data_IF_823229100697
#
_entry.id   IF_823229100697
#
_cell.length_a   1.000
_cell.length_b   1.000
_cell.length_c   1.000
_cell.angle_alpha   90.00
_cell.angle_beta   90.00
_cell.angle_gamma   90.00
#
_symmetry.space_group_name_H-M   'P 1'
#
loop_
_entity.id
_entity.type
_entity.pdbx_description
1 polymer ?
#
# COMPACT_ATOMS: atom_id res chain seq x y z
N UNK A 1 -72.59 -30.95 -53.63
CA UNK A 1 -71.68 -30.88 -55.02
C UNK A 1 -70.02 -30.88 -53.88
N UNK A 2 -69.95 -31.53 -53.76
CA UNK A 2 -69.80 -33.61 -53.69
C UNK A 2 -67.57 -33.02 -54.63
N UNK A 3 -66.73 -33.30 -54.20
CA UNK A 3 -66.20 -34.80 -53.93
C UNK A 3 -65.25 -34.34 -54.50
N UNK A 4 -63.49 -35.11 -54.30
CA UNK A 4 -62.75 -35.88 -53.48
C UNK A 4 -61.98 -36.66 -54.35
N UNK A 5 -61.24 -37.15 -53.99
CA UNK A 5 -59.81 -38.40 -55.05
C UNK A 5 -59.05 -37.50 -55.96
N UNK A 6 -58.04 -37.30 -56.05
CA UNK A 6 -57.25 -38.47 -55.91
C UNK A 6 -57.11 -39.41 -57.50
N UNK A 7 -55.78 -39.75 -57.63
CA UNK A 7 -55.58 -41.23 -58.86
C UNK A 7 -55.01 -40.56 -60.14
N UNK A 8 -54.25 -41.19 -60.44
CA UNK A 8 -52.47 -41.58 -59.89
C UNK A 8 -51.40 -41.91 -61.04
N UNK A 9 -50.48 -42.40 -61.15
CA UNK A 9 -49.35 -42.58 -61.72
C UNK A 9 -48.76 -43.03 -62.99
N UNK A 10 -47.44 -42.19 -63.51
CA UNK A 10 -46.18 -43.26 -64.17
C UNK A 10 -46.45 -42.18 -64.99
N UNK A 11 -44.91 -41.90 -65.76
CA UNK A 11 -43.92 -42.81 -66.84
C UNK A 11 -42.78 -41.81 -67.08
N UNK A 12 -41.17 -41.85 -67.08
CA UNK A 12 -40.83 -43.32 -66.80
C UNK A 12 -38.94 -42.68 -66.49
N UNK A 13 -38.35 -43.05 -65.67
CA UNK A 13 -36.78 -43.81 -65.63
C UNK A 13 -35.49 -43.30 -66.70
N UNK A 14 -34.66 -42.26 -65.74
CA UNK A 14 -33.68 -43.25 -65.62
C UNK A 14 -32.52 -43.28 -64.02
N UNK A 15 -31.66 -44.60 -64.37
CA UNK A 15 -31.90 -44.53 -63.04
C UNK A 15 -29.88 -44.22 -63.23
N UNK A 16 -29.12 -43.99 -62.03
CA UNK A 16 -27.96 -44.46 -61.69
C UNK A 16 -28.14 -44.12 -59.87
N UNK A 17 -28.11 -45.82 -59.35
CA UNK A 17 -27.57 -45.88 -57.98
C UNK A 17 -26.30 -46.06 -57.98
N UNK A 18 -25.64 -45.72 -56.57
CA UNK A 18 -25.91 -46.01 -54.94
C UNK A 18 -25.74 -45.53 -53.86
N UNK A 19 -26.32 -45.29 -53.04
CA UNK A 19 -26.94 -45.69 -51.47
C UNK A 19 -25.84 -44.91 -50.40
N UNK A 20 -26.00 -43.79 -49.77
CA UNK A 20 -26.63 -43.72 -48.51
C UNK A 20 -25.89 -44.25 -47.03
N UNK A 21 -26.32 -43.85 -45.95
CA UNK A 21 -26.90 -44.09 -44.87
C UNK A 21 -26.81 -42.94 -43.95
N UNK A 22 -28.23 -42.45 -43.72
CA UNK A 22 -28.66 -42.12 -42.67
C UNK A 22 -28.21 -41.88 -40.86
N UNK A 23 -28.62 -41.21 -40.45
CA UNK A 23 -30.22 -41.39 -39.74
C UNK A 23 -30.28 -39.27 -39.27
N UNK A 24 -31.24 -39.39 -39.31
CA UNK A 24 -32.10 -37.79 -38.83
C UNK A 24 -32.47 -37.79 -37.52
N UNK A 25 -33.07 -37.16 -36.58
CA UNK A 25 -33.93 -35.84 -36.62
C UNK A 25 -33.33 -34.64 -36.45
N UNK A 26 -33.90 -33.38 -36.08
CA UNK A 26 -34.75 -32.43 -35.95
C UNK A 26 -34.64 -30.97 -35.91
N UNK A 27 -35.87 -30.50 -35.95
CA UNK A 27 -36.21 -28.86 -35.60
C UNK A 27 -36.79 -28.88 -34.32
N UNK A 28 -36.36 -27.49 -33.86
CA UNK A 28 -37.14 -27.04 -32.96
C UNK A 28 -36.69 -25.10 -33.26
N UNK A 29 -37.45 -24.61 -32.77
CA UNK A 29 -37.49 -22.92 -33.02
C UNK A 29 -37.02 -22.73 -31.40
N UNK A 30 -35.50 -21.73 -31.16
CA UNK A 30 -34.96 -21.01 -30.39
C UNK A 30 -35.45 -19.69 -30.58
N UNK A 31 -35.98 -19.24 -29.39
CA UNK A 31 -36.34 -17.90 -29.58
C UNK A 31 -34.88 -17.05 -28.63
N UNK A 32 -34.83 -16.35 -29.23
CA UNK A 32 -33.50 -15.73 -28.36
C UNK A 32 -33.88 -14.66 -27.57
N UNK A 33 -33.11 -15.42 -26.24
CA UNK A 33 -33.68 -14.58 -24.77
C UNK A 33 -32.62 -13.84 -24.61
N UNK A 34 -32.93 -12.44 -24.67
CA UNK A 34 -31.95 -11.20 -24.26
C UNK A 34 -31.58 -10.50 -22.77
N UNK A 35 -31.87 -11.61 -22.31
CA UNK A 35 -31.14 -12.17 -20.91
C UNK A 35 -29.79 -11.85 -20.39
N UNK A 36 -29.04 -10.72 -19.99
CA UNK A 36 -27.78 -11.24 -20.24
C UNK A 36 -27.17 -12.17 -18.81
N UNK A 37 -26.53 -12.94 -19.53
CA UNK A 37 -25.71 -13.96 -19.00
C UNK A 37 -24.67 -14.00 -17.63
N UNK A 38 -25.74 -14.62 -16.59
CA UNK A 38 -24.74 -14.06 -15.53
C UNK A 38 -23.48 -14.73 -15.10
N UNK A 39 -22.63 -15.00 -16.02
CA UNK A 39 -21.21 -14.96 -16.19
C UNK A 39 -20.30 -14.35 -17.15
N UNK A 40 -20.86 -13.02 -17.65
CA UNK A 40 -20.37 -12.18 -18.25
C UNK A 40 -19.59 -11.42 -16.79
N UNK A 41 -18.29 -10.97 -17.15
CA UNK A 41 -17.44 -10.36 -16.25
C UNK A 41 -17.36 -9.12 -15.81
N UNK A 42 -18.50 -8.92 -15.34
CA UNK A 42 -18.86 -7.16 -14.83
C UNK A 42 -17.43 -6.11 -14.94
N UNK A 43 -17.61 -5.40 -15.49
CA UNK A 43 -16.56 -4.81 -16.42
C UNK A 43 -15.85 -4.13 -14.60
N UNK A 44 -14.87 -4.39 -14.22
CA UNK A 44 -14.67 -4.27 -12.71
C UNK A 44 -13.90 -2.81 -12.73
N UNK A 45 -14.85 -1.67 -12.52
CA UNK A 45 -14.13 -0.47 -12.85
C UNK A 45 -12.89 -0.14 -12.71
N UNK A 46 -12.04 0.06 -12.90
CA UNK A 46 -10.67 -0.10 -12.58
C UNK A 46 -10.31 1.49 -11.69
N UNK A 47 -9.45 1.37 -10.34
CA UNK A 47 -9.75 2.65 -9.52
C UNK A 47 -8.34 3.73 -10.37
N UNK A 48 -8.91 4.97 -10.37
CA UNK A 48 -8.18 5.54 -11.27
C UNK A 48 -7.80 6.82 -10.13
N UNK A 49 -6.22 6.42 -10.49
CA UNK A 49 -5.12 7.22 -9.44
C UNK A 49 -4.57 8.57 -9.96
N UNK A 50 -4.77 9.52 -8.66
CA UNK A 50 -4.08 10.47 -9.24
C UNK A 50 -3.01 10.84 -7.89
N UNK A 51 -2.55 12.42 -7.64
CA UNK A 51 -1.83 13.08 -7.27
C UNK A 51 -2.66 13.72 -6.03
N UNK A 52 -2.25 14.39 -4.79
CA UNK A 52 -3.66 15.15 -4.20
C UNK A 52 -2.97 16.55 -4.85
N UNK A 53 -1.78 16.66 -5.02
CA UNK A 53 -1.73 18.18 -5.49
C UNK A 53 -0.86 17.95 -6.59
N UNK A 54 -0.53 19.00 -7.49
CA UNK A 54 0.47 19.15 -8.09
C UNK A 54 1.85 18.87 -8.62
N UNK A 55 2.35 17.69 -8.91
CA UNK A 55 3.98 17.25 -8.44
C UNK A 55 4.94 18.66 -8.57
N UNK A 56 5.62 18.66 -7.53
CA UNK A 56 6.59 19.95 -7.72
C UNK A 56 7.88 19.37 -8.57
N UNK A 57 8.67 20.09 -9.81
CA UNK A 57 9.48 19.70 -10.82
C UNK A 57 10.49 19.26 -9.46
N UNK A 58 11.25 18.05 -9.77
CA UNK A 58 12.35 17.75 -9.12
C UNK A 58 13.44 18.68 -8.84
N UNK A 59 14.00 18.64 -7.85
CA UNK A 59 15.24 19.56 -7.27
C UNK A 59 16.20 19.16 -7.32
N UNK A 60 17.25 19.61 -7.00
CA UNK A 60 18.62 19.22 -7.64
C UNK A 60 19.52 18.08 -6.75
N UNK A 61 18.71 18.59 -5.21
CA UNK A 61 18.92 17.66 -4.22
C UNK A 61 18.34 16.33 -4.28
N UNK A 62 17.07 16.37 -4.97
CA UNK A 62 16.50 15.30 -5.08
C UNK A 62 16.73 14.44 -6.40
N UNK A 63 17.41 15.18 -7.11
CA UNK A 63 18.23 14.29 -8.27
C UNK A 63 19.29 13.66 -8.27
N UNK A 64 20.56 14.38 -7.10
CA UNK A 64 21.46 13.96 -6.64
C UNK A 64 21.07 12.31 -6.47
N UNK A 65 20.35 12.53 -5.33
CA UNK A 65 20.13 11.41 -4.35
C UNK A 65 18.96 10.07 -4.77
N UNK A 66 18.45 10.16 -6.22
CA UNK A 66 18.14 9.47 -6.96
C UNK A 66 19.18 9.06 -8.30
N UNK A 67 20.15 9.83 -8.51
CA UNK A 67 21.65 9.37 -9.22
C UNK A 67 22.46 8.13 -8.14
N UNK A 68 22.43 8.80 -6.76
CA UNK A 68 23.20 8.04 -5.66
C UNK A 68 22.44 6.71 -5.28
N UNK A 69 21.06 6.56 -5.39
CA UNK A 69 20.36 4.99 -5.55
C UNK A 69 20.98 4.65 -6.77
N UNK A 70 20.61 5.31 -7.81
CA UNK A 70 21.04 4.17 -8.78
C UNK A 70 22.79 3.83 -8.60
N UNK A 71 23.75 4.61 -8.56
CA UNK A 71 25.51 4.25 -8.10
C UNK A 71 25.67 3.14 -7.52
N UNK A 72 24.26 2.93 -6.60
CA UNK A 72 24.02 1.83 -5.38
C UNK A 72 23.63 0.65 -5.21
N UNK A 73 23.01 0.75 -6.82
CA UNK A 73 22.35 -0.91 -7.11
C UNK A 73 23.12 -1.88 -7.15
N UNK A 74 23.18 -2.97 -6.80
CA UNK A 74 23.70 -3.89 -6.84
C UNK A 74 23.04 -5.20 -7.84
N UNK A 75 24.25 -6.11 -8.66
CA UNK A 75 24.23 -6.73 -9.46
C UNK A 75 23.44 -7.34 -9.39
N UNK A 76 22.27 -7.88 -8.79
CA UNK A 76 21.17 -8.57 -8.74
C UNK A 76 19.80 -7.87 -8.66
N UNK A 77 19.91 -6.70 -9.29
CA UNK A 77 18.82 -5.57 -8.83
C UNK A 77 18.10 -5.09 -7.32
N UNK A 78 19.30 -5.46 -6.39
CA UNK A 78 18.67 -5.07 -5.12
C UNK A 78 19.68 -4.00 -4.54
N UNK A 79 19.35 -3.37 -3.12
CA UNK A 79 20.46 -2.49 -2.56
C UNK A 79 20.16 -3.54 -1.04
N UNK A 80 21.49 -3.15 -0.57
CA UNK A 80 21.50 -3.56 0.85
C UNK A 80 21.43 -2.43 1.77
N UNK A 81 21.92 -2.76 3.37
CA UNK A 81 22.06 -1.41 4.32
C UNK A 81 22.58 -0.01 3.23
N UNK A 82 23.84 -0.14 3.01
CA UNK A 82 24.84 0.80 3.07
C UNK A 82 25.65 0.95 3.49
N UNK A 83 26.50 1.80 3.65
CA UNK A 83 27.30 2.39 4.39
C UNK A 83 26.41 3.26 6.00
N UNK A 84 27.67 2.47 6.94
CA UNK A 84 27.15 3.38 7.82
C UNK A 84 27.90 4.98 8.21
N UNK A 85 27.25 5.59 9.22
CA UNK A 85 27.80 7.14 9.87
C UNK A 85 29.11 6.37 10.89
N UNK A 86 30.03 7.38 10.56
CA UNK A 86 31.43 6.68 10.95
C UNK A 86 31.60 6.38 12.43
N UNK A 87 30.95 7.55 13.27
CA UNK A 87 30.52 7.40 14.57
C UNK A 87 29.91 5.69 15.26
N UNK A 88 29.27 4.76 14.27
CA UNK A 88 29.10 3.80 14.69
C UNK A 88 29.96 2.74 14.64
N UNK A 89 30.17 1.84 15.86
CA UNK A 89 31.03 1.39 16.23
C UNK A 89 30.92 -0.34 15.91
N UNK A 90 29.89 -0.53 14.75
CA UNK A 90 29.38 -1.77 14.83
C UNK A 90 29.41 -2.25 13.29
N UNK A 91 30.48 -2.73 12.85
CA UNK A 91 30.93 -3.31 11.42
C UNK A 91 30.01 -3.57 10.68
N UNK A 92 30.13 -3.56 9.61
CA UNK A 92 28.64 -4.21 8.52
C UNK A 92 28.50 -5.19 8.11
N UNK A 93 27.59 -6.31 9.44
CA UNK A 93 27.18 -7.47 8.84
C UNK A 93 25.86 -6.95 7.75
N UNK A 94 26.07 -7.30 6.23
CA UNK A 94 24.87 -7.46 5.15
C UNK A 94 25.12 -5.92 4.56
N UNK A 95 26.25 -4.97 4.52
CA UNK A 95 26.17 -3.87 3.64
C UNK A 95 26.29 -3.79 2.07
N UNK A 96 27.06 -4.95 1.90
CA UNK A 96 26.87 -5.20 0.16
C UNK A 96 25.85 -6.38 0.25
N UNK A 97 25.27 -6.84 1.02
CA UNK A 97 24.07 -7.75 0.77
C UNK A 97 22.75 -7.34 0.13
N UNK A 98 22.05 -7.58 -1.41
CA UNK A 98 20.52 -7.02 -1.44
C UNK A 98 19.84 -7.18 -0.07
N UNK A 99 18.91 -6.84 0.03
CA UNK A 99 18.06 -7.41 0.83
C UNK A 99 16.51 -6.81 0.67
N UNK A 100 15.15 -7.48 0.72
CA UNK A 100 13.56 -6.89 0.76
C UNK A 100 13.50 -5.54 1.21
N UNK A 101 13.92 -5.57 2.18
CA UNK A 101 13.88 -4.08 3.01
C UNK A 101 13.57 -2.71 2.62
N UNK A 102 15.52 -2.73 2.38
CA UNK A 102 16.05 -1.73 1.63
C UNK A 102 15.51 -1.23 0.24
N UNK A 103 15.49 -2.68 -0.22
CA UNK A 103 15.42 -2.40 -1.90
C UNK A 103 14.17 -2.40 -2.06
N UNK A 104 13.09 -2.94 -1.29
CA UNK A 104 11.78 -2.28 -1.18
C UNK A 104 11.43 -0.46 -1.09
N UNK A 105 12.18 -0.06 -0.24
CA UNK A 105 12.34 1.68 -0.20
C UNK A 105 12.87 2.63 -1.15
N UNK A 106 14.06 1.62 -1.62
CA UNK A 106 14.54 2.61 -3.36
C UNK A 106 14.00 1.88 -4.44
N UNK A 107 13.27 1.26 -4.34
CA UNK A 107 12.71 0.94 -5.87
C UNK A 107 10.68 1.75 -5.15
N UNK A 108 10.75 2.08 -3.75
CA UNK A 108 9.38 2.78 -3.85
C UNK A 108 9.66 4.37 -4.64
N UNK A 109 11.01 4.49 -3.78
CA UNK A 109 11.35 6.42 -4.41
C UNK A 109 11.99 6.75 -6.03
N UNK A 110 11.76 5.29 -6.62
CA UNK A 110 11.80 5.39 -7.72
C UNK A 110 10.64 5.19 -8.64
N UNK A 111 10.02 4.60 -8.06
CA UNK A 111 8.43 4.25 -8.79
C UNK A 111 7.83 5.87 -8.36
N UNK A 112 7.82 6.34 -7.04
CA UNK A 112 7.41 7.72 -7.33
C UNK A 112 7.80 8.86 -7.54
N UNK A 113 9.35 8.98 -8.19
CA UNK A 113 10.19 9.59 -9.01
C UNK A 113 9.53 10.10 -10.26
N UNK A 114 8.31 9.11 -10.53
CA UNK A 114 7.35 8.96 -11.49
C UNK A 114 7.95 8.19 -12.43
N UNK A 115 9.23 7.16 -12.33
CA UNK A 115 9.77 5.90 -13.00
C UNK A 115 8.16 4.94 -12.98
N UNK A 116 8.15 3.71 -14.15
CA UNK A 116 7.81 2.89 -13.60
C UNK A 116 8.39 1.38 -14.37
N UNK A 117 8.57 0.00 -13.55
CA UNK A 117 9.15 -0.78 -14.71
C UNK A 117 9.49 -1.08 -15.72
N UNK A 118 8.74 -0.40 -16.90
CA UNK A 118 8.19 0.07 -17.87
C UNK A 118 8.74 1.00 -19.10
N UNK A 119 8.64 2.16 -18.10
CA UNK A 119 8.91 3.63 -18.96
C UNK A 119 9.49 4.73 -17.92
N UNK A 120 10.24 5.86 -18.41
CA UNK A 120 10.54 6.78 -17.28
C UNK A 120 12.01 6.39 -17.34
N UNK A 121 13.03 7.34 -16.52
CA UNK A 121 14.03 7.75 -16.48
C UNK A 121 15.00 6.84 -15.92
N UNK A 122 14.09 6.10 -14.70
CA UNK A 122 14.53 4.84 -13.97
C UNK A 122 14.27 3.42 -13.94
N UNK A 123 13.30 3.20 -15.24
CA UNK A 123 13.16 1.78 -15.30
C UNK A 123 14.00 0.95 -15.80
N UNK A 124 15.16 0.49 -15.84
CA UNK A 124 15.93 -0.30 -15.89
C UNK A 124 15.82 -0.85 -14.38
N UNK A 125 16.81 0.10 -13.74
CA UNK A 125 16.80 -0.42 -12.45
C UNK A 125 15.80 -0.37 -11.65
N UNK A 126 14.34 0.07 -11.75
CA UNK A 126 13.15 -0.46 -10.87
C UNK A 126 12.82 -1.62 -11.36
N UNK A 127 12.91 -1.87 -12.64
CA UNK A 127 12.48 -3.29 -13.51
C UNK A 127 13.18 -3.95 -12.65
N UNK A 128 14.67 -4.12 -12.40
CA UNK A 128 15.55 -4.91 -12.02
C UNK A 128 15.30 -5.61 -10.38
N UNK A 129 14.64 -3.94 -9.90
CA UNK A 129 14.16 -4.03 -8.34
C UNK A 129 13.29 -4.93 -7.98
N UNK A 130 12.01 -4.87 -8.80
CA UNK A 130 10.78 -5.53 -9.29
C UNK A 130 11.10 -6.80 -9.37
N UNK A 131 11.86 -7.13 -10.38
CA UNK A 131 12.08 -8.58 -10.44
C UNK A 131 12.89 -9.68 -9.38
N UNK A 132 13.44 -8.44 -8.77
CA UNK A 132 14.39 -9.38 -7.47
C UNK A 132 13.33 -9.25 -6.10
N UNK A 133 12.39 -8.66 -6.15
CA UNK A 133 11.45 -8.25 -5.13
C UNK A 133 10.77 -9.67 -5.59
N UNK A 134 10.02 -9.55 -6.47
CA UNK A 134 9.28 -10.86 -7.03
C UNK A 134 9.27 -12.19 -6.60
N UNK A 135 10.81 -12.55 -7.04
CA UNK A 135 11.65 -13.50 -7.12
C UNK A 135 11.75 -14.21 -5.48
N UNK A 136 12.45 -12.99 -4.79
CA UNK A 136 12.38 -13.53 -3.35
C UNK A 136 10.96 -13.73 -2.16
N UNK A 137 10.10 -13.26 -3.03
CA UNK A 137 8.31 -13.92 -2.86
C UNK A 137 8.05 -14.95 -3.29
N UNK A 138 8.49 -15.29 -5.00
CA UNK A 138 8.57 -16.71 -5.09
C UNK A 138 9.31 -17.73 -4.25
N UNK A 139 10.37 -17.34 -4.02
CA UNK A 139 11.56 -18.15 -3.44
C UNK A 139 10.61 -18.77 -1.92
N UNK A 140 10.23 -17.68 -1.16
CA UNK A 140 9.79 -17.60 0.29
C UNK A 140 8.76 -19.32 0.26
N UNK A 141 8.78 -19.50 1.71
CA UNK A 141 7.81 -20.72 1.92
C UNK A 141 6.27 -19.89 1.56
N UNK A 142 5.44 -21.03 1.84
CA UNK A 142 3.56 -20.59 1.96
C UNK A 142 3.64 -20.12 3.30
N UNK A 143 4.14 -21.21 4.30
CA UNK A 143 3.95 -20.77 5.79
C UNK A 143 4.69 -20.10 6.58
N UNK A 144 3.88 -18.99 7.15
CA UNK A 144 4.44 -18.22 8.19
C UNK A 144 4.68 -16.64 7.36
N UNK A 145 4.90 -15.37 8.22
CA UNK A 145 5.17 -14.29 7.51
C UNK A 145 6.54 -13.68 6.90
N UNK A 146 7.51 -14.39 6.72
CA UNK A 146 8.97 -13.44 6.46
C UNK A 146 8.88 -14.48 4.98
N UNK A 147 9.66 -12.86 4.02
CA UNK A 147 9.43 -13.15 2.90
C UNK A 147 11.39 -12.83 2.67
N UNK A 148 11.88 -12.42 4.21
CA UNK A 148 12.92 -11.73 4.02
C UNK A 148 14.27 -12.92 3.41
N UNK A 149 15.62 -12.70 2.12
CA UNK A 149 16.28 -12.99 2.06
C UNK A 149 17.44 -12.94 2.93
N UNK A 150 18.22 -11.90 3.43
CA UNK A 150 18.54 -11.31 4.65
C UNK A 150 17.75 -11.71 5.57
N UNK A 151 18.43 -12.34 6.73
CA UNK A 151 17.87 -12.29 8.04
C UNK A 151 18.91 -11.18 9.06
N UNK A 152 18.08 -10.95 10.33
CA UNK A 152 18.98 -9.66 11.02
C UNK A 152 19.10 -8.95 10.62
N UNK A 153 18.44 -8.28 9.48
CA UNK A 153 18.40 -6.69 9.19
C UNK A 153 18.59 -5.15 10.36
N UNK A 154 19.28 -4.49 10.28
CA UNK A 154 19.12 -3.18 10.76
C UNK A 154 17.73 -2.66 10.60
N UNK A 155 16.96 -2.76 9.48
CA UNK A 155 15.25 -2.55 9.74
C UNK A 155 14.67 -3.63 10.43
N UNK A 156 15.35 -4.62 10.68
CA UNK A 156 14.31 -5.98 11.21
C UNK A 156 14.29 -5.77 12.86
N UNK A 157 15.85 -5.55 12.95
CA UNK A 157 16.04 -5.37 14.76
C UNK A 157 15.82 -4.22 15.00
N UNK A 158 15.57 -3.29 14.40
CA UNK A 158 15.02 -1.61 14.92
C UNK A 158 13.37 -1.55 14.55
N UNK A 159 12.47 -1.91 13.74
CA UNK A 159 11.26 -1.39 13.08
C UNK A 159 10.63 -2.36 12.94
N UNK A 160 11.12 -3.75 13.03
CA UNK A 160 10.82 -5.07 13.69
C UNK A 160 10.75 -5.83 12.35
N UNK A 161 10.68 -7.85 12.54
CA UNK A 161 11.11 -8.95 12.32
C UNK A 161 10.50 -9.21 10.64
N UNK A 162 9.43 -8.02 10.42
CA UNK A 162 8.94 -8.62 9.22
C UNK A 162 8.82 -7.80 8.75
N UNK A 163 9.41 -6.52 8.66
CA UNK A 163 9.30 -5.21 7.98
C UNK A 163 9.03 -5.32 6.65
N UNK A 164 9.91 -6.19 6.06
CA UNK A 164 10.46 -6.65 4.97
C UNK A 164 9.26 -7.39 3.80
N UNK A 165 8.43 -8.23 4.26
CA UNK A 165 7.22 -8.01 4.02
C UNK A 165 6.26 -6.98 3.80
N UNK A 166 6.20 -6.13 4.86
CA UNK A 166 5.08 -5.41 4.58
C UNK A 166 5.29 -4.37 3.82
N UNK A 167 6.45 -4.18 3.49
CA UNK A 167 7.59 -3.20 2.36
C UNK A 167 7.17 -3.77 0.97
N UNK A 168 7.13 -4.79 0.60
CA UNK A 168 6.98 -5.39 -0.05
C UNK A 168 5.48 -5.37 -0.69
N UNK A 169 4.43 -5.79 0.43
CA UNK A 169 3.20 -5.36 -0.01
C UNK A 169 2.82 -4.18 -0.44
N UNK A 170 3.49 -3.09 -0.10
CA UNK A 170 3.42 -1.48 -0.40
C UNK A 170 4.06 -1.28 -1.57
N UNK A 171 4.89 -1.60 -1.91
CA UNK A 171 5.52 -1.50 -2.87
C UNK A 171 4.92 -2.70 -4.25
N UNK A 172 4.03 -3.20 -4.20
CA UNK A 172 3.84 -3.95 -4.96
C UNK A 172 2.60 -3.54 -5.42
N UNK A 173 1.87 -3.35 -4.81
CA UNK A 173 0.74 -2.68 -4.29
C UNK A 173 0.69 -1.43 -5.37
N UNK A 174 1.84 -0.43 -4.99
CA UNK A 174 1.73 0.54 -6.09
C UNK A 174 2.54 0.29 -7.93
N UNK A 175 3.01 -0.67 -7.86
CA UNK A 175 4.16 -1.09 -9.01
C UNK A 175 2.40 -1.58 -9.80
N UNK A 176 1.67 -2.51 -9.04
CA UNK A 176 0.59 -3.45 -10.09
C UNK A 176 -0.56 -2.09 -10.38
N UNK A 177 -0.26 -1.05 -9.53
CA UNK A 177 -1.24 0.06 -10.06
C UNK A 177 -0.98 1.57 -11.13
N UNK A 178 0.00 1.08 -11.69
CA UNK A 178 0.91 1.96 -12.16
C UNK A 178 1.52 1.19 -13.84
N UNK A 179 1.23 -0.33 -13.51
CA UNK A 179 1.38 -0.80 -14.83
C UNK A 179 0.77 -1.69 -15.56
N UNK A 180 0.49 -1.20 -16.99
CA UNK A 180 -0.63 -1.94 -17.40
C UNK A 180 -1.02 -3.04 -17.72
N UNK A 181 -1.81 -3.72 -17.97
CA UNK A 181 -1.74 -5.26 -18.45
C UNK A 181 -0.91 -6.01 -19.13
N UNK A 182 -0.41 -7.17 -18.75
CA UNK A 182 0.84 -7.66 -19.29
C UNK A 182 1.24 -8.53 -18.51
N UNK A 183 2.52 -9.20 -18.86
CA UNK A 183 3.73 -9.99 -17.55
C UNK A 183 4.06 -9.72 -16.72
N UNK A 184 4.46 -8.48 -16.44
CA UNK A 184 5.42 -7.52 -15.00
C UNK A 184 4.03 -7.74 -14.19
N UNK A 185 3.07 -7.07 -14.94
CA UNK A 185 1.54 -6.69 -14.13
C UNK A 185 1.10 -8.39 -13.33
N UNK A 186 1.26 -9.39 -14.02
CA UNK A 186 0.69 -10.55 -13.25
C UNK A 186 1.81 -11.30 -12.68
N UNK A 187 3.14 -11.20 -13.20
CA UNK A 187 4.17 -11.54 -11.51
C UNK A 187 4.00 -10.74 -10.39
N UNK A 188 3.66 -9.41 -10.62
CA UNK A 188 3.66 -8.61 -9.89
C UNK A 188 2.16 -9.29 -8.57
N UNK A 189 1.34 -8.97 -9.44
CA UNK A 189 -0.31 -9.71 -8.93
C UNK A 189 0.37 -10.80 -8.40
N UNK A 190 0.87 -11.61 -8.87
CA UNK A 190 0.85 -12.84 -7.86
C UNK A 190 1.73 -12.95 -6.85
N UNK A 191 2.84 -12.05 -7.02
CA UNK A 191 3.73 -11.87 -5.74
C UNK A 191 2.62 -11.30 -4.72
N UNK A 192 1.91 -10.31 -5.33
CA UNK A 192 1.18 -9.56 -3.81
C UNK A 192 0.47 -10.19 -3.66
N UNK A 193 -0.08 -11.18 -3.94
CA UNK A 193 -1.62 -11.82 -3.29
C UNK A 193 -0.77 -12.55 -2.58
N UNK A 194 0.57 -13.45 -2.77
CA UNK A 194 1.19 -14.16 -1.95
C UNK A 194 1.62 -13.94 -0.94
N UNK A 195 2.06 -12.36 -0.84
CA UNK A 195 2.77 -11.59 0.44
C UNK A 195 1.21 -11.47 1.02
N UNK A 196 -0.07 -10.85 0.38
CA UNK A 196 -0.96 -10.78 1.42
C UNK A 196 -1.69 -11.82 1.87
N UNK A 197 -1.62 -12.92 1.17
CA UNK A 197 -2.21 -14.16 2.00
C UNK A 197 -1.17 -14.65 3.56
N UNK A 198 -0.09 -14.26 3.18
CA UNK A 198 0.78 -14.43 4.86
C UNK A 198 0.32 -13.51 5.13
N UNK A 199 -0.02 -12.05 5.05
CA UNK A 199 -0.09 -11.01 6.09
C UNK A 199 -1.41 -11.29 6.57
N UNK A 200 -2.73 -11.75 6.13
CA UNK A 200 -3.73 -12.11 6.28
C UNK A 200 -3.83 -13.57 7.14
N UNK A 201 -3.00 -14.29 6.84
CA UNK A 201 -2.78 -15.54 7.52
C UNK A 201 -2.16 -15.42 9.18
N UNK A 202 -1.13 -14.22 9.42
CA UNK A 202 -0.26 -14.48 10.31
C UNK A 202 -1.00 -13.38 11.36
N UNK A 203 -2.01 -12.52 11.31
CA UNK A 203 -2.51 -11.44 11.68
C UNK A 203 -3.24 -11.93 13.18
N UNK A 204 -2.67 -11.17 13.98
CA UNK A 204 -3.10 -11.22 15.61
C UNK A 204 -4.65 -10.94 15.69
N UNK A 205 -5.77 -11.76 16.66
CA UNK A 205 -7.26 -11.52 16.78
C UNK A 205 -7.05 -10.11 17.52
N UNK A 206 -6.14 -9.20 17.78
CA UNK A 206 -6.28 -7.72 17.82
C UNK A 206 -5.94 -7.15 16.96
N UNK A 207 -5.75 -7.62 15.50
CA UNK A 207 -5.50 -6.91 14.12
C UNK A 207 -4.15 -6.11 14.23
N UNK A 208 -2.83 -6.51 14.94
CA UNK A 208 -1.74 -6.40 14.99
C UNK A 208 -0.91 -7.70 14.41
N UNK A 209 0.48 -7.75 14.07
CA UNK A 209 1.07 -8.59 13.71
C UNK A 209 2.77 -9.03 14.95
N UNK A 210 2.97 -10.29 14.88
CA UNK A 210 3.86 -10.41 16.04
C UNK A 210 5.20 -9.75 15.36
N UNK A 211 6.20 -9.13 16.15
CA UNK A 211 6.85 -7.87 15.40
C UNK A 211 7.86 -8.01 16.44
N UNK A 212 9.32 -8.08 16.76
CA UNK A 212 10.32 -7.82 18.04
C UNK A 212 10.82 -6.64 17.06
N UNK A 213 11.39 -5.75 17.61
CA UNK A 213 12.13 -4.51 17.41
C UNK A 213 12.32 -3.81 18.39
N UNK A 214 13.15 -2.52 18.09
CA UNK A 214 12.97 -1.29 19.26
C UNK A 214 11.83 -0.30 19.25
N UNK A 215 11.50 -0.25 17.98
CA UNK A 215 10.26 0.63 17.42
C UNK A 215 9.81 0.32 16.88
N UNK A 216 8.30 -1.18 17.17
CA UNK A 216 7.86 -1.91 16.09
C UNK A 216 6.76 -1.37 16.01
N UNK A 217 6.12 -0.35 16.26
CA UNK A 217 4.79 0.34 15.75
C UNK A 217 4.75 1.00 14.71
N UNK A 218 6.22 1.08 14.12
CA UNK A 218 6.22 1.73 12.62
C UNK A 218 5.96 0.60 11.62
N UNK A 219 6.19 -0.78 12.42
CA UNK A 219 6.25 -1.62 10.95
C UNK A 219 4.61 -1.99 10.98
N UNK A 220 4.41 -1.95 12.46
CA UNK A 220 2.26 -2.21 12.38
C UNK A 220 1.74 -0.79 11.56
N UNK A 221 2.34 0.35 11.48
CA UNK A 221 1.92 1.57 10.33
C UNK A 221 2.19 1.20 9.22
N UNK A 222 3.21 0.62 9.33
CA UNK A 222 3.49 -0.12 7.78
C UNK A 222 2.25 -1.08 7.13
N UNK A 223 2.30 -2.31 7.60
CA UNK A 223 1.55 -3.30 7.72
C UNK A 223 -0.49 -2.46 7.48
N UNK A 224 -0.59 -1.74 8.52
CA UNK A 224 -1.55 -1.04 8.32
C UNK A 224 -1.97 -0.27 7.02
N UNK A 225 -0.91 0.28 6.73
CA UNK A 225 -1.08 0.97 4.61
C UNK A 225 -0.73 0.35 4.11
N UNK A 226 0.05 -0.72 4.00
CA UNK A 226 0.28 -1.81 3.04
C UNK A 226 -1.12 -2.86 2.32
N UNK A 227 -2.01 -3.08 3.39
CA UNK A 227 -3.23 -3.49 3.04
C UNK A 227 -4.18 -3.02 2.64
N UNK A 228 -4.46 -1.38 3.29
CA UNK A 228 -5.23 -0.48 3.01
C UNK A 228 -4.76 -0.40 0.91
N UNK A 229 -3.76 0.03 1.26
CA UNK A 229 -3.69 -0.04 0.05
C UNK A 229 -3.80 -0.91 -1.22
N UNK A 230 -3.03 -2.00 -0.96
CA UNK A 230 -3.84 -3.23 -1.56
C UNK A 230 -5.15 -3.22 -2.11
N UNK A 231 -6.16 -3.41 -0.59
CA UNK A 231 -7.75 -3.17 -1.26
C UNK A 231 -7.98 -1.92 -1.69
N UNK A 232 -7.22 -0.82 -1.58
CA UNK A 232 -7.69 0.60 -2.54
C UNK A 232 -7.68 0.01 -3.99
N UNK A 233 -6.26 -0.65 -4.50
CA UNK A 233 -6.40 -0.91 -6.30
C UNK A 233 -7.24 -2.34 -6.60
N UNK A 234 -7.64 -3.13 -5.25
CA UNK A 234 -8.66 -4.04 -5.96
C UNK A 234 -9.86 -3.49 -6.35
N UNK A 235 -10.24 -3.67 -7.59
CA UNK A 235 -12.02 -3.43 -7.97
C UNK A 235 -12.77 -4.70 -7.01
N UNK A 236 -12.03 -6.19 -6.48
CA UNK A 236 -13.14 -6.71 -5.72
C UNK A 236 -12.44 -6.88 -4.42
N UNK A 237 -12.88 -6.90 -3.36
CA UNK A 237 -13.11 -7.60 -2.05
C UNK A 237 -13.29 -8.88 -1.70
N UNK A 238 -12.61 -10.08 -0.75
CA UNK A 238 -13.05 -10.89 -0.28
C UNK A 238 -13.60 -10.68 1.58
N UNK A 239 -14.48 -11.21 1.70
CA UNK A 239 -14.89 -11.59 3.36
C UNK A 239 -13.48 -11.34 4.38
N UNK A 240 -12.23 -12.17 3.65
CA UNK A 240 -11.08 -12.29 4.40
C UNK A 240 -10.34 -11.29 4.46
N UNK A 241 -10.18 -10.32 3.45
CA UNK A 241 -9.85 -9.50 3.48
C UNK A 241 -10.19 -8.71 4.29
N UNK A 242 -11.80 -7.88 4.01
CA UNK A 242 -12.53 -7.15 4.70
C UNK A 242 -12.24 -7.48 6.33
N UNK A 243 -12.36 -8.79 6.63
CA UNK A 243 -11.90 -9.05 7.94
C UNK A 243 -10.62 -8.87 8.45
N UNK A 244 -9.32 -8.81 7.59
CA UNK A 244 -8.40 -8.05 8.09
C UNK A 244 -7.91 -7.13 8.08
N UNK A 245 -8.88 -6.38 7.00
CA UNK A 245 -8.82 -4.54 7.09
C UNK A 245 -9.93 -3.92 8.65
N UNK A 246 -10.85 -5.24 8.68
CA UNK A 246 -11.26 -4.18 10.08
C UNK A 246 -10.71 -4.66 11.45
N UNK A 247 -10.16 -5.74 11.54
CA UNK A 247 -9.03 -5.76 12.71
C UNK A 247 -8.07 -4.86 12.94
N UNK A 248 -7.54 -4.34 11.44
CA UNK A 248 -6.61 -3.04 11.16
C UNK A 248 -6.72 -2.06 12.11
N UNK A 249 -8.32 -1.60 11.64
CA UNK A 249 -8.91 -0.50 11.55
C UNK A 249 -9.19 -0.57 13.37
N UNK A 250 -9.46 -1.69 14.15
CA UNK A 250 -10.02 -2.03 15.40
C UNK A 250 -8.46 -1.31 16.04
N UNK A 251 -7.55 -2.30 15.50
CA UNK A 251 -6.27 -2.06 16.29
C UNK A 251 -5.77 -0.26 16.42
N UNK A 252 -6.02 0.60 14.94
CA UNK A 252 -5.67 1.64 15.24
C UNK A 252 -6.28 2.42 15.87
N UNK A 253 -7.75 2.52 15.52
CA UNK A 253 -8.63 3.09 16.71
C UNK A 253 -8.24 2.76 18.14
N UNK A 254 -8.13 2.33 18.55
CA UNK A 254 -7.20 1.43 19.98
C UNK A 254 -6.25 1.85 20.41
N UNK A 255 -5.72 2.09 19.38
CA UNK A 255 -4.13 2.95 19.88
C UNK A 255 -3.92 4.13 19.81
N UNK A 256 -4.71 5.09 18.98
CA UNK A 256 -5.19 5.88 19.13
C UNK A 256 -6.04 6.39 20.22
N UNK A 257 -6.78 6.01 20.60
CA UNK A 257 -7.48 6.22 22.43
C UNK A 257 -6.46 5.53 23.48
N UNK A 258 -5.43 5.17 23.33
CA UNK A 258 -4.78 4.82 24.54
C UNK A 258 -4.86 6.02 25.48
N UNK A 259 -4.72 6.49 26.49
CA UNK A 259 -4.03 6.97 27.63
C UNK A 259 -2.42 7.25 27.83
N UNK A 260 -1.30 7.66 27.32
CA UNK A 260 -0.25 7.86 27.28
C UNK A 260 0.13 6.68 28.71
N UNK A 261 0.90 5.77 29.06
CA UNK A 261 1.35 5.45 30.23
C UNK A 261 2.74 5.93 30.32
N UNK A 262 2.70 7.23 31.76
CA UNK A 262 4.15 7.29 31.94
C UNK A 262 4.96 6.28 32.37
N UNK A 263 5.69 5.95 31.90
CA UNK A 263 7.04 5.00 32.07
C UNK A 263 8.25 6.08 32.21
N UNK A 264 8.99 5.73 33.08
CA UNK A 264 10.29 6.19 33.26
C UNK A 264 10.79 5.86 32.33
N UNK A 265 11.22 6.79 31.73
CA UNK A 265 12.11 7.03 30.27
C UNK A 265 14.02 6.57 30.88
N UNK A 266 14.57 5.91 30.05
CA UNK A 266 15.89 5.79 30.55
C UNK A 266 16.82 7.21 30.81
N UNK A 267 17.45 7.59 32.27
CA UNK A 267 17.81 8.59 32.57
C UNK A 267 18.65 9.19 31.71
N UNK A 268 19.31 8.47 30.91
CA UNK A 268 20.16 8.55 29.85
C UNK A 268 20.32 9.46 28.70
N UNK A 269 19.02 9.65 28.71
CA UNK A 269 18.36 9.91 27.76
C UNK A 269 17.99 12.19 27.74
N UNK A 270 18.03 12.09 28.93
CA UNK A 270 17.73 13.53 29.74
C UNK A 270 16.10 13.96 28.87
N UNK A 271 15.50 13.10 28.51
CA UNK A 271 13.77 13.25 28.28
C UNK A 271 12.68 12.78 29.67
N UNK A 272 12.81 14.25 29.64
CA UNK A 272 11.38 14.68 30.84
C UNK A 272 10.43 13.81 30.67
N UNK A 273 9.37 12.95 31.88
CA UNK A 273 8.22 12.51 31.52
C UNK A 273 7.51 12.59 29.82
N UNK A 274 7.79 11.68 28.93
CA UNK A 274 7.20 11.97 27.90
C UNK A 274 6.10 10.92 27.79
N UNK A 275 4.49 11.33 27.16
CA UNK A 275 3.64 10.24 26.97
C UNK A 275 4.07 9.13 25.29
N UNK A 276 4.06 7.93 26.06
CA UNK A 276 4.47 6.80 25.41
C UNK A 276 3.38 5.95 24.90
N UNK A 277 3.44 5.14 23.86
CA UNK A 277 2.19 3.98 23.70
C UNK A 277 3.64 2.65 23.39
N UNK A 278 3.04 1.75 23.74
CA UNK A 278 4.03 0.54 23.68
C UNK A 278 4.46 0.54 22.02
N UNK A 279 5.77 -0.42 22.00
CA UNK A 279 6.54 -0.42 20.37
C UNK A 279 6.75 1.16 20.29
N UNK A 280 6.64 2.32 20.85
CA UNK A 280 7.08 3.61 20.09
C UNK A 280 8.66 3.87 20.81
N UNK A 281 9.42 3.10 21.59
CA UNK A 281 10.50 3.16 21.83
C UNK A 281 10.81 4.08 22.88
N UNK A 282 10.12 4.85 23.30
CA UNK A 282 9.40 6.19 24.02
C UNK A 282 9.76 7.44 23.32
N UNK A 283 9.53 7.00 22.04
CA UNK A 283 9.45 8.58 20.91
C UNK A 283 8.51 8.83 20.57
N UNK A 284 7.73 9.96 20.89
CA UNK A 284 6.12 10.51 20.51
C UNK A 284 5.90 10.61 19.30
N UNK A 285 6.93 11.00 18.09
CA UNK A 285 7.02 11.01 16.75
C UNK A 285 6.52 9.56 16.09
N UNK A 286 6.93 8.74 16.62
CA UNK A 286 7.33 6.81 16.01
C UNK A 286 5.92 6.33 16.30
N UNK A 287 5.09 6.97 17.09
CA UNK A 287 3.98 6.72 17.94
C UNK A 287 2.89 7.41 17.21
N UNK A 288 2.80 8.16 16.84
CA UNK A 288 1.80 9.65 16.31
C UNK A 288 2.34 9.73 14.72
N UNK A 289 3.36 9.26 14.20
CA UNK A 289 3.32 8.96 12.87
C UNK A 289 3.15 7.34 12.29
N UNK A 290 2.78 6.69 13.07
CA UNK A 290 2.75 5.58 12.59
C UNK A 290 1.07 5.20 12.47
N UNK A 291 0.59 5.95 13.48
CA UNK A 291 -1.09 5.77 14.28
C UNK A 291 -1.68 6.83 12.95
N UNK A 292 -1.51 8.08 12.67
CA UNK A 292 -1.68 8.87 11.82
C UNK A 292 -1.33 8.58 10.23
N UNK A 293 -0.78 7.75 10.14
CA UNK A 293 -0.44 7.15 8.80
C UNK A 293 -1.56 5.84 8.50
N UNK A 294 -1.78 5.33 9.46
CA UNK A 294 -2.54 3.95 9.43
C UNK A 294 -3.76 4.85 9.35
N UNK A 295 -4.04 5.30 10.23
CA UNK A 295 -5.62 6.40 10.12
C UNK A 295 -5.91 6.64 8.90
N UNK A 296 -4.76 7.51 8.45
CA UNK A 296 -5.29 8.37 6.88
C UNK A 296 -5.55 7.04 5.71
N UNK A 297 -4.72 6.21 5.69
CA UNK A 297 -4.98 4.86 4.77
C UNK A 297 -6.27 4.00 5.37
N UNK A 298 -6.74 4.16 6.10
CA UNK A 298 -7.94 3.69 6.58
C UNK A 298 -9.50 4.41 6.36
N UNK A 299 -9.16 5.82 6.36
CA UNK A 299 -10.23 6.35 6.09
C UNK A 299 -10.14 6.60 4.48
N UNK A 300 -8.92 6.20 3.80
CA UNK A 300 -8.72 6.52 2.21
C UNK A 300 -9.94 5.30 1.77
N UNK A 301 -9.42 3.84 2.16
CA UNK A 301 -10.10 2.91 1.82
C UNK A 301 -11.48 2.88 2.52
N UNK A 302 -12.13 3.66 3.27
CA UNK A 302 -13.30 3.41 3.92
C UNK A 302 -14.23 4.87 2.96
N UNK A 303 -13.83 5.74 1.80
CA UNK A 303 -14.65 5.88 1.08
C UNK A 303 -15.62 5.10 0.29
N UNK A 304 -14.75 3.86 -0.31
CA UNK A 304 -15.38 3.30 -1.01
C UNK A 304 -16.02 2.44 -0.31
N UNK A 305 -15.74 1.72 1.07
CA UNK A 305 -16.68 0.68 2.10
C UNK A 305 -17.85 1.41 2.24
N UNK A 306 -18.21 2.59 2.58
CA UNK A 306 -19.13 3.63 2.93
C UNK A 306 -20.49 3.33 1.79
N UNK A 307 -19.81 3.26 0.53
CA UNK A 307 -20.60 3.55 -0.68
C UNK A 307 -21.03 1.87 -0.83
N UNK A 308 -20.28 0.93 -0.67
CA UNK A 308 -20.77 -0.39 -0.58
C UNK A 308 -21.56 -0.80 0.12
N UNK A 309 -21.27 -0.35 1.95
CA UNK A 309 -22.43 -0.69 2.54
C UNK A 309 -23.16 -0.12 2.78
N UNK A 310 -23.48 0.96 2.23
CA UNK A 310 -24.76 1.98 2.27
C UNK A 310 -25.36 1.59 1.15
N UNK A 311 -25.58 0.84 -0.18
CA UNK A 311 -25.88 -0.16 -1.23
C UNK A 311 -26.55 -1.33 -0.15
N UNK A 312 -25.68 -1.89 0.70
CA UNK A 312 -26.63 -3.49 0.84
C UNK A 312 -27.45 -2.97 2.23
N UNK A 313 -27.75 -1.84 2.96
CA UNK A 313 -28.52 -1.47 4.19
C UNK A 313 -29.61 -0.93 3.10
N UNK A 314 -29.59 -0.14 2.03
CA UNK A 314 -30.61 0.36 1.30
C UNK A 314 -31.27 -0.94 0.71
N UNK A 315 -30.67 -2.16 -0.20
CA UNK A 315 -31.12 -2.68 -0.97
C UNK A 315 -32.51 -3.82 -0.30
N UNK A 316 -33.44 -3.59 -1.08
CA UNK A 316 -34.45 -4.44 0.24
C UNK A 316 -34.26 -5.90 0.17
N UNK A 317 -33.63 -6.11 -0.98
CA UNK A 317 -33.55 -7.49 -1.20
C UNK A 317 -31.94 -8.24 -0.30
N UNK A 318 -31.51 -7.39 0.47
CA UNK A 318 -30.10 -7.99 0.82
C UNK A 318 -30.70 -8.95 2.23
N UNK A 319 -30.07 -9.61 2.79
CA UNK A 319 -30.20 -10.54 3.65
C UNK A 319 -30.37 -9.75 4.87
N UNK A 320 -31.09 -10.16 6.34
CA UNK A 320 -30.97 -9.39 7.45
C UNK A 320 -30.05 -8.85 8.27
N UNK A 321 -29.07 -10.09 8.07
CA UNK A 321 -27.69 -10.14 8.78
C UNK A 321 -26.93 -9.43 7.67
N UNK A 322 -27.14 -9.05 6.88
CA UNK A 322 -25.84 -8.67 6.11
C UNK A 322 -26.14 -6.75 6.31
N UNK A 323 -27.26 -6.81 6.28
CA UNK A 323 -27.54 -5.42 6.82
C UNK A 323 -27.54 -4.79 7.93
N UNK A 324 -27.72 -5.79 8.73
CA UNK A 324 -27.05 -5.52 10.19
C UNK A 324 -25.46 -5.18 10.31
N UNK A 325 -24.90 -6.22 9.64
CA UNK A 325 -23.31 -6.51 9.53
C UNK A 325 -22.75 -5.16 8.92
N UNK A 326 -23.45 -4.58 7.73
CA UNK A 326 -22.99 -3.30 7.47
C UNK A 326 -23.33 -2.16 8.02
N UNK A 327 -24.68 -2.30 8.54
CA UNK A 327 -24.94 -1.19 9.80
C UNK A 327 -24.19 -1.13 10.68
N UNK A 328 -23.48 -2.07 11.54
CA UNK A 328 -22.18 -2.06 12.65
C UNK A 328 -20.96 -1.11 11.88
N UNK A 329 -20.64 -2.05 10.77
CA UNK A 329 -19.52 -1.69 10.02
C UNK A 329 -19.76 -0.16 9.82
N UNK A 330 -20.14 0.19 9.41
CA UNK A 330 -20.91 1.85 9.07
C UNK A 330 -20.41 2.97 10.29
N UNK A 331 -20.76 1.89 11.54
CA UNK A 331 -20.22 2.63 12.39
C UNK A 331 -19.25 2.68 13.25
N UNK A 332 -18.34 1.39 12.61
CA UNK A 332 -16.98 1.21 13.42
C UNK A 332 -15.99 2.34 12.30
N UNK A 333 -16.51 2.16 10.76
CA UNK A 333 -15.60 3.49 9.69
C UNK A 333 -15.87 4.54 10.50
N UNK A 334 -17.28 5.10 10.78
CA UNK A 334 -17.57 6.31 12.02
C UNK A 334 -16.54 7.23 13.06
N UNK A 335 -16.47 5.47 14.31
CA UNK A 335 -15.16 5.78 14.96
C UNK A 335 -13.73 5.77 14.39
N UNK A 336 -14.00 5.22 13.21
CA UNK A 336 -12.26 5.40 13.27
C UNK A 336 -11.98 6.54 12.06
N UNK A 337 -13.01 7.38 11.65
CA UNK A 337 -13.31 8.80 11.10
C UNK A 337 -13.07 9.57 12.19
N UNK A 338 -13.67 9.38 13.28
CA UNK A 338 -13.21 9.99 15.09
C UNK A 338 -11.85 9.99 15.29
N UNK A 339 -11.56 9.13 15.45
CA UNK A 339 -10.53 8.92 15.79
C UNK A 339 -9.26 9.43 14.58
N UNK A 340 -9.25 9.36 13.37
CA UNK A 340 -8.39 10.05 12.70
C UNK A 340 -8.10 11.46 12.69
N UNK A 341 -9.60 12.66 12.80
CA UNK A 341 -9.58 13.92 13.17
C UNK A 341 -8.95 14.08 14.57
N UNK A 342 -9.25 13.32 15.09
CA UNK A 342 -8.35 13.74 16.72
C UNK A 342 -6.91 13.39 16.39
N UNK A 343 -6.29 12.56 16.07
CA UNK A 343 -4.92 11.95 15.66
C UNK A 343 -4.30 13.48 15.01
N UNK A 344 -5.10 13.55 13.25
CA UNK A 344 -4.09 14.71 13.01
C UNK A 344 -4.46 15.85 13.54
N UNK A 345 -6.03 16.29 14.11
CA UNK A 345 -5.61 17.82 15.19
C UNK A 345 -4.64 17.73 16.24
N UNK A 346 -4.64 16.81 17.13
CA UNK A 346 -3.42 16.64 17.99
C UNK A 346 -2.20 16.80 17.76
N UNK A 347 -1.90 16.21 16.11
CA UNK A 347 -0.09 16.01 16.06
C UNK A 347 0.27 17.26 14.99
N UNK A 348 -0.91 18.05 14.21
CA UNK A 348 -0.88 19.20 13.65
C UNK A 348 -0.43 20.37 14.69
N UNK A 349 -0.85 20.14 15.99
CA UNK A 349 -0.54 21.02 16.86
C UNK A 349 1.02 20.97 17.22
N UNK A 350 1.84 20.01 16.89
CA UNK A 350 3.20 19.53 17.80
C UNK A 350 4.03 19.55 16.20
N UNK A 351 3.45 19.80 14.97
CA UNK A 351 4.41 19.83 13.81
C UNK A 351 5.54 20.92 13.69
N UNK A 352 5.17 22.23 14.64
CA UNK A 352 6.16 23.44 14.97
C UNK A 352 7.10 23.44 16.28
N UNK A 353 6.88 22.11 16.51
CA UNK A 353 7.51 21.92 17.96
C UNK A 353 8.60 20.96 17.94
N UNK A 354 9.74 21.87 17.40
CA UNK A 354 11.46 21.52 17.16
C UNK A 354 12.08 20.34 18.01
N UNK A 355 10.83 20.25 19.27
CA UNK A 355 11.73 18.87 20.57
C UNK A 355 11.03 17.67 20.31
N UNK A 356 9.55 17.66 19.38
CA UNK A 356 8.57 16.45 18.67
C UNK A 356 9.55 16.03 17.40
N UNK A 357 9.20 16.90 16.63
CA UNK A 357 9.75 16.65 15.06
C UNK A 357 11.57 16.25 15.24
N UNK A 358 12.48 16.82 15.79
CA UNK A 358 13.39 16.12 16.60
C UNK A 358 13.76 14.40 16.40
N UNK A 359 12.73 13.53 17.17
CA UNK A 359 12.56 12.22 17.78
C UNK A 359 13.09 12.06 18.73
N UNK A 360 14.12 10.78 18.42
CA UNK A 360 15.40 10.37 19.47
C UNK A 360 16.47 11.34 19.67
N UNK A 361 16.88 11.92 18.50
CA UNK A 361 18.35 12.73 18.29
C UNK A 361 18.47 13.18 17.01
N UNK A 362 17.53 13.10 16.55
CA UNK A 362 17.48 13.39 14.43
C UNK A 362 18.10 12.94 13.66
N UNK A 363 17.36 13.21 12.31
CA UNK A 363 18.02 11.48 11.71
C UNK A 363 18.62 10.42 12.10
N UNK A 364 17.89 9.69 12.78
CA UNK A 364 17.55 8.35 12.41
C UNK A 364 16.60 8.33 11.21
N UNK A 365 17.24 6.85 11.07
CA UNK A 365 15.92 6.12 9.35
C UNK A 365 14.59 6.01 9.80
N UNK A 366 14.54 5.92 11.31
CA UNK A 366 13.08 6.27 12.42
C UNK A 366 12.25 7.50 11.90
N UNK A 367 13.28 8.62 12.54
CA UNK A 367 12.76 9.65 12.12
C UNK A 367 12.36 10.18 10.31
N UNK A 368 13.21 9.52 10.25
CA UNK A 368 13.00 9.95 8.07
C UNK A 368 11.50 8.82 7.66
N UNK A 369 11.26 7.42 8.07
CA UNK A 369 10.10 6.94 7.88
C UNK A 369 8.62 7.74 9.04
N UNK A 370 9.45 8.42 9.66
CA UNK A 370 8.10 9.42 10.62
C UNK A 370 8.08 10.37 9.82
N UNK A 371 8.58 11.31 9.22
CA UNK A 371 8.81 12.06 8.36
C UNK A 371 7.78 11.59 6.80
N UNK A 372 8.19 11.01 6.64
CA UNK A 372 7.17 9.81 5.32
C UNK A 372 5.71 10.30 5.68
N UNK A 373 5.85 9.29 6.63
CA UNK A 373 4.70 8.84 6.99
C UNK A 373 3.78 10.24 7.68
N UNK A 374 4.20 11.20 8.29
CA UNK A 374 3.03 12.88 8.10
C UNK A 374 3.08 13.33 7.20
N UNK A 375 4.05 13.49 6.20
CA UNK A 375 3.64 14.15 4.66
C UNK A 375 2.81 13.44 4.00
N UNK A 376 2.84 11.96 3.73
CA UNK A 376 1.90 11.17 3.04
C UNK A 376 0.17 11.82 3.92
N UNK A 377 0.41 11.97 5.03
CA UNK A 377 -0.95 11.99 5.44
C UNK A 377 -1.62 13.27 6.13
N UNK A 378 -0.77 14.19 5.27
CA UNK A 378 -0.91 15.68 5.61
C UNK A 378 -1.03 16.15 3.55
N UNK A 379 -0.69 15.75 3.07
CA UNK A 379 -0.37 16.58 1.51
C UNK A 379 -1.89 16.36 0.54
N UNK A 380 -2.80 15.13 1.15
CA UNK A 380 -3.99 15.06 0.73
C UNK A 380 -4.88 15.98 1.49
N UNK A 381 -4.63 16.69 2.35
CA UNK A 381 -5.41 18.05 2.50
C UNK A 381 -5.07 19.34 1.93
N UNK A 382 -4.18 19.46 0.70
CA UNK A 382 -4.10 20.35 0.32
C UNK A 382 -4.03 21.90 1.45
N UNK A 383 -3.33 22.07 2.43
CA UNK A 383 -4.08 23.43 3.05
C UNK A 383 -2.44 23.70 3.49
N UNK A 384 -2.45 24.84 4.50
CA UNK A 384 -1.28 25.39 5.12
C UNK A 384 -0.66 24.67 6.19
N UNK A 385 -1.49 23.70 6.68
CA UNK A 385 -0.53 22.78 7.78
C UNK A 385 0.34 21.87 6.91
N UNK A 386 -0.03 21.49 5.74
CA UNK A 386 0.53 21.11 4.50
C UNK A 386 1.91 21.92 4.20
N UNK A 387 1.94 22.57 3.58
CA UNK A 387 2.32 23.59 2.96
C UNK A 387 3.77 24.08 3.80
N UNK A 388 3.14 24.69 5.01
CA UNK A 388 4.18 24.92 6.07
C UNK A 388 4.87 23.46 5.96
N UNK A 389 4.60 22.53 6.57
CA UNK A 389 5.24 21.31 6.57
C UNK A 389 6.18 20.57 5.86
N UNK A 390 5.73 20.64 4.14
CA UNK A 390 6.63 20.36 3.52
C UNK A 390 7.87 21.25 3.13
N UNK A 391 7.40 22.31 3.53
CA UNK A 391 9.04 23.43 3.13
C UNK A 391 9.64 23.24 4.13
N UNK A 392 8.86 22.85 6.04
CA UNK A 392 10.62 22.94 6.50
C UNK A 392 10.92 21.59 7.05
N UNK A 393 10.48 20.25 5.55
CA UNK A 393 11.14 19.10 5.74
C UNK A 393 11.95 19.23 4.67
N UNK A 394 11.83 20.05 3.52
CA UNK A 394 12.91 20.53 2.36
C UNK A 394 13.87 21.41 2.94
N UNK A 395 13.73 22.10 3.88
CA UNK A 395 14.93 22.81 4.69
C UNK A 395 15.63 22.33 5.65
N UNK A 396 14.95 20.92 6.20
CA UNK A 396 15.50 20.45 7.51
C UNK A 396 16.46 19.40 6.25
N UNK A 397 16.22 18.53 5.62
CA UNK A 397 16.58 17.89 4.72
C UNK A 397 17.56 17.81 4.08
N UNK A 398 17.45 18.91 3.20
CA UNK A 398 18.31 19.56 2.03
C UNK A 398 19.83 20.04 2.84
N UNK A 399 19.44 20.78 4.24
CA UNK A 399 20.12 21.27 5.34
C UNK A 399 21.42 20.14 5.52
N UNK A 400 20.53 18.49 5.97
CA UNK A 400 21.47 17.24 6.23
C UNK A 400 21.77 16.75 5.56
N UNK A 401 21.63 16.71 4.01
CA UNK A 401 21.84 15.80 2.98
C UNK A 401 23.49 15.49 2.71
N UNK A 402 24.28 14.43 2.33
CA UNK A 402 26.14 14.17 2.42
C UNK A 402 26.55 15.19 1.17
N UNK A 403 27.59 15.36 1.15
CA UNK A 403 27.94 15.70 -0.58
C UNK A 403 27.92 15.20 -1.87
N UNK A 404 27.73 13.91 -1.48
CA UNK A 404 27.43 13.06 -2.11
C UNK A 404 25.75 12.96 -2.77
N UNK A 405 24.82 13.37 -2.02
CA UNK A 405 23.38 13.44 -2.34
C UNK A 405 22.75 12.64 -1.34
N UNK A 406 22.93 11.43 -0.66
CA UNK A 406 22.78 10.32 0.04
C UNK A 406 22.22 11.27 1.69
N UNK A 407 21.67 10.71 2.66
CA UNK A 407 21.43 10.89 3.59
C UNK A 407 21.88 9.72 4.31
N UNK A 408 22.18 9.71 5.46
CA UNK A 408 22.81 8.97 6.72
C UNK A 408 22.12 9.13 7.94
N UNK A 409 21.39 7.89 8.30
CA UNK A 409 20.92 7.68 9.45
C UNK A 409 22.30 8.00 11.00
N UNK A 410 21.91 8.84 11.79
CA UNK A 410 22.97 8.94 13.07
C UNK A 410 22.65 8.02 13.94
N UNK A 411 21.66 7.61 14.26
CA UNK A 411 20.85 6.60 15.30
C UNK A 411 20.22 5.69 14.72
N UNK A 412 20.20 4.50 15.49
CA UNK A 412 18.93 3.35 15.27
C UNK A 412 19.21 3.13 14.32
N UNK A 413 18.23 3.49 13.26
CA UNK A 413 18.95 2.77 11.55
C UNK A 413 19.39 4.11 11.08
N UNK A 414 20.71 3.36 10.45
CA UNK A 414 21.59 4.12 9.89
C UNK A 414 22.34 3.75 8.75
N UNK A 415 21.71 3.00 8.21
CA UNK A 415 22.03 2.61 6.47
C UNK A 415 21.68 3.60 5.77
N UNK A 416 22.87 4.03 4.42
CA UNK A 416 22.26 5.13 3.80
C UNK A 416 21.12 4.36 2.89
N UNK A 417 21.15 3.51 2.19
CA UNK A 417 20.11 3.21 1.45
C UNK A 417 18.66 3.54 1.47
N UNK A 418 17.90 2.98 2.90
CA UNK A 418 16.77 3.32 3.56
C UNK A 418 16.77 4.92 4.06
N UNK A 419 17.87 5.37 4.29
CA UNK A 419 17.54 6.49 5.11
C UNK A 419 17.41 7.77 3.49
N UNK A 420 18.34 7.59 2.80
CA UNK A 420 17.83 8.46 1.50
C UNK A 420 16.83 8.30 1.04
N UNK A 421 16.08 6.87 1.14
CA UNK A 421 15.12 6.57 0.32
C UNK A 421 13.90 7.01 0.86
N UNK A 422 14.18 7.20 2.62
CA UNK A 422 12.51 7.67 3.20
C UNK A 422 12.84 9.44 2.98
N UNK A 423 14.37 9.78 2.83
CA UNK A 423 14.23 11.37 2.79
C UNK A 423 13.42 11.88 1.83
N UNK A 424 13.92 10.95 0.34
CA UNK A 424 13.54 11.03 -0.77
C UNK A 424 11.76 11.28 -0.65
N UNK A 425 11.20 10.14 -0.17
CA UNK A 425 9.55 9.91 -0.17
C UNK A 425 9.02 10.79 0.96
N UNK A 426 9.83 11.56 1.55
CA UNK A 426 9.64 12.87 2.66
C UNK A 426 9.94 13.91 1.34
N UNK A 427 10.51 14.33 0.44
CA UNK A 427 10.29 15.02 0.26
C UNK A 427 9.53 15.35 -0.97
N UNK A 428 9.20 14.28 -2.16
CA UNK A 428 8.45 14.07 -3.11
C UNK A 428 7.15 13.02 -2.54
N UNK A 429 6.64 13.93 -1.32
CA UNK A 429 5.45 13.76 -0.82
C UNK A 429 4.26 14.37 -1.89
N UNK A 430 4.32 15.29 -2.16
CA UNK A 430 3.60 15.39 -3.60
C UNK A 430 3.08 14.41 -4.70
N UNK A 431 3.77 13.41 -4.89
CA UNK A 431 4.21 12.16 -5.58
C UNK A 431 2.88 10.65 -4.76
N UNK A 432 2.83 11.54 -4.00
CA UNK A 432 1.72 10.24 -2.87
C UNK A 432 0.44 9.78 -3.96
N UNK A 433 0.61 8.58 -4.65
CA UNK A 433 -0.66 7.90 -5.13
C UNK A 433 -2.32 7.60 -3.81
N UNK A 434 -3.28 9.14 -4.96
CA UNK A 434 -4.73 8.67 -4.30
C UNK A 434 -5.17 8.31 -4.95
N UNK A 435 -6.88 7.55 -4.56
CA UNK A 435 -7.48 7.43 -5.73
C UNK A 435 -8.31 8.63 -5.86
N UNK A 436 -8.76 8.97 -6.47
CA UNK A 436 -9.80 10.55 -7.19
C UNK A 436 -11.18 10.55 -6.74
N UNK A 437 -11.59 9.28 -5.92
CA UNK A 437 -12.49 9.46 -4.74
C UNK A 437 -12.15 10.25 -3.73
N UNK A 438 -10.97 9.63 -3.44
CA UNK A 438 -10.54 9.67 -2.15
C UNK A 438 -9.93 10.87 -1.92
N UNK A 439 -9.40 11.56 -2.74
CA UNK A 439 -9.15 13.48 -3.28
C UNK A 439 -10.72 14.00 -2.95
N UNK A 440 -11.25 13.31 -3.90
CA UNK A 440 -12.90 14.34 -4.11
C UNK A 440 -13.14 14.45 -2.46
N UNK A 441 -13.81 13.04 -1.65
CA UNK A 441 -14.45 13.52 -0.48
C UNK A 441 -13.40 13.71 0.75
N UNK A 442 -12.19 13.78 0.21
CA UNK A 442 -11.40 14.66 1.65
C UNK A 442 -11.62 16.27 1.27
N UNK A 443 -11.80 16.72 -0.15
CA UNK A 443 -11.75 18.11 -0.26
C UNK A 443 -12.97 18.35 -0.57
N UNK A 444 -13.74 17.76 -0.17
CA UNK A 444 -15.81 18.13 0.11
C UNK A 444 -16.26 18.46 -1.20
N UNK A 445 -16.29 18.10 -2.33
CA UNK A 445 -16.99 18.31 -3.22
C UNK A 445 -16.77 19.51 -3.61
N UNK A 446 -15.67 20.61 -4.54
CA UNK A 446 -16.25 21.65 -5.51
C UNK A 446 -16.90 20.71 -6.76
N UNK A 447 -18.06 19.94 -6.28
CA UNK A 447 -18.59 19.38 -7.41
C UNK A 447 -19.79 18.97 -7.59
N UNK A 448 -20.69 20.32 -6.60
CA UNK A 448 -22.15 20.65 -6.93
C UNK A 448 -22.23 22.03 -7.63
N UNK A 449 -22.73 21.68 -8.54
CA UNK A 449 -22.82 23.03 -9.54
C UNK A 449 -21.64 23.32 -10.52
N UNK A 450 -21.55 23.13 -11.61
CA UNK A 450 -20.95 23.17 -12.82
C UNK A 450 -21.72 23.04 -14.07
#
# INVERSE_FOLDING_TARGET
METNQEDVMNRIWTLTLVLALLIAPACDRTTVDTSPDPTDPVVATSVTWTTAVEPKPLSTEVNKALEWLIDHQLADGGWGQGEEASRMRGGEQNAGKANVGDTCMAALALLRSGSTPLDGTFHVALKSAIDFICEKVEEAPEEGLSIANVQGTRLQRKIGTYVDTFLASLLLSETRDRVPEGEIRRRVTKALDKVMDKVEKNQNKDGSWDNKGWAPVLTQGIAAKAGNRFFQGRANGSKDLDRMLARVQQYSVTASLRKPSARPTDSRLGVGLSTVTDGSAGVPLYADSANLGALSEINLSNVRRTVELEKVVADPKAPAEDKKQAQKDLGDIAAAKTAFVSAQTSITKRLEDKRFVSGFGNNGGEEFLSYMNLSEALVIRDDDVWRKWDAAMKDNLNRVQNKDGSWTGHHCITGRTFCTSAALLTLMADRTPFSKEAVAAVRGDEGKDK
#
